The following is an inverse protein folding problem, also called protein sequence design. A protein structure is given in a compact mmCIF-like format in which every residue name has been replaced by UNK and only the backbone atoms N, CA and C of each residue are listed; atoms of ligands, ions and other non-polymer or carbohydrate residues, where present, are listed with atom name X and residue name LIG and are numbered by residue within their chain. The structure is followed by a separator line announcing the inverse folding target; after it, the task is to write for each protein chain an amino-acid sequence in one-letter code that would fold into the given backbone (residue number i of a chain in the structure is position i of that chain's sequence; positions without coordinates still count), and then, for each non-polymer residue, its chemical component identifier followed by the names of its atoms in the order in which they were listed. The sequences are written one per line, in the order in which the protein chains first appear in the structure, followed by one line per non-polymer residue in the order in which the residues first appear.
data_IF_177908913124
#
_entry.id   IF_177908913124
#
_cell.length_a   1.000
_cell.length_b   1.000
_cell.length_c   1.000
_cell.angle_alpha   90.00
_cell.angle_beta   90.00
_cell.angle_gamma   90.00
#
_symmetry.space_group_name_H-M   'P 1'
#
loop_
_entity.id
_entity.type
_entity.pdbx_description
1 polymer ?
#
# COMPACT_ATOMS: atom_id res chain seq x y z
N UNK A 1 25.64 10.42 -0.28
CA UNK A 1 24.68 10.54 1.11
C UNK A 1 23.42 10.35 1.10
N UNK A 2 23.32 9.50 1.81
CA UNK A 2 21.55 9.10 2.38
C UNK A 2 21.38 10.28 2.61
N UNK A 3 20.23 11.16 2.59
CA UNK A 3 19.54 12.54 3.13
C UNK A 3 19.01 11.68 4.69
N UNK A 4 19.61 12.62 5.62
CA UNK A 4 19.36 11.87 6.85
C UNK A 4 17.98 12.82 7.05
N UNK A 5 16.40 12.26 6.91
CA UNK A 5 15.63 12.57 7.61
C UNK A 5 15.18 13.05 8.98
N UNK A 6 14.63 14.25 9.23
CA UNK A 6 14.60 14.44 10.54
C UNK A 6 13.30 13.66 11.20
N UNK A 7 12.35 12.37 10.24
CA UNK A 7 11.17 11.70 10.92
C UNK A 7 11.81 11.04 11.91
N UNK A 8 11.27 10.91 13.25
CA UNK A 8 11.54 10.51 14.02
C UNK A 8 11.32 8.69 13.76
N UNK A 9 13.09 8.30 13.81
CA UNK A 9 12.73 6.34 13.65
C UNK A 9 11.81 5.98 14.29
N UNK A 10 11.05 4.91 13.65
CA UNK A 10 9.83 4.26 14.63
C UNK A 10 10.77 2.64 14.53
N UNK A 11 11.39 2.72 15.57
CA UNK A 11 12.14 1.41 15.52
C UNK A 11 10.81 0.43 16.40
N UNK A 12 9.69 0.31 16.20
CA UNK A 12 8.38 -0.60 16.20
C UNK A 12 8.43 -0.70 14.48
N UNK A 13 7.97 -0.20 14.04
CA UNK A 13 7.67 0.03 12.42
C UNK A 13 8.45 -0.76 11.99
N UNK A 14 10.28 -0.78 12.30
CA UNK A 14 11.25 -1.47 11.54
C UNK A 14 11.57 -2.69 12.21
N UNK A 15 11.05 -3.41 13.09
CA UNK A 15 11.27 -4.62 13.65
C UNK A 15 10.22 -5.29 12.72
N UNK A 16 8.65 -4.68 12.95
CA UNK A 16 7.75 -5.50 11.93
C UNK A 16 7.75 -5.51 10.71
N UNK A 17 8.45 -4.20 9.93
CA UNK A 17 8.53 -4.48 8.67
C UNK A 17 9.52 -5.48 8.37
N UNK A 18 10.70 -5.81 9.21
CA UNK A 18 11.73 -6.79 8.99
C UNK A 18 11.33 -7.78 9.44
N UNK A 19 10.43 -8.39 10.17
CA UNK A 19 9.64 -9.63 10.81
C UNK A 19 8.83 -10.03 9.19
N UNK A 20 8.53 -9.31 8.87
CA UNK A 20 7.02 -9.51 7.56
C UNK A 20 8.17 -9.82 6.74
N UNK A 21 8.54 -9.17 6.28
CA UNK A 21 9.39 -9.44 5.18
C UNK A 21 10.32 -10.57 5.24
N UNK A 22 11.18 -11.07 6.40
CA UNK A 22 11.29 -12.08 6.85
C UNK A 22 10.58 -13.25 6.55
N UNK A 23 9.37 -13.25 7.17
CA UNK A 23 8.24 -14.07 7.12
C UNK A 23 7.80 -14.44 6.18
N UNK A 24 7.62 -13.21 5.09
CA UNK A 24 7.27 -13.79 3.81
C UNK A 24 8.44 -14.73 2.56
N UNK A 25 9.67 -14.46 3.13
CA UNK A 25 11.07 -15.12 2.39
C UNK A 25 10.73 -16.49 2.73
N UNK A 26 10.69 -16.63 4.24
CA UNK A 26 9.97 -18.19 4.48
C UNK A 26 8.76 -18.61 4.01
N UNK A 27 7.94 -18.33 3.99
CA UNK A 27 6.77 -18.44 3.14
C UNK A 27 6.74 -18.93 1.66
N UNK A 28 8.12 -17.92 1.25
CA UNK A 28 8.37 -17.78 -0.32
C UNK A 28 9.57 -19.21 -0.31
N UNK A 29 10.30 -19.53 0.01
CA UNK A 29 11.01 -20.85 0.22
C UNK A 29 10.50 -21.86 0.73
N UNK A 30 9.27 -21.83 1.23
CA UNK A 30 8.43 -23.10 1.67
C UNK A 30 7.53 -23.39 0.22
N UNK A 31 7.23 -22.36 0.01
CA UNK A 31 6.47 -22.48 -1.97
C UNK A 31 6.79 -23.10 -2.81
N UNK A 32 8.56 -22.16 -2.81
CA UNK A 32 9.24 -22.76 -4.07
C UNK A 32 9.71 -24.41 -3.94
N UNK A 33 9.81 -24.91 -2.34
CA UNK A 33 10.03 -26.26 -2.14
C UNK A 33 9.03 -27.10 -2.24
N UNK A 34 7.54 -26.68 -2.42
CA UNK A 34 6.35 -27.06 -2.77
C UNK A 34 5.76 -27.44 -4.16
N UNK A 35 6.36 -26.60 -4.55
CA UNK A 35 6.13 -26.61 -6.38
C UNK A 35 7.26 -27.72 -6.73
N UNK A 36 8.52 -27.48 -6.45
CA UNK A 36 9.40 -28.59 -6.55
C UNK A 36 8.78 -29.90 -6.33
N UNK A 37 8.48 -30.03 -4.87
CA UNK A 37 8.42 -31.50 -4.70
C UNK A 37 6.89 -32.34 -5.24
N UNK A 38 6.15 -31.08 -5.93
CA UNK A 38 4.51 -31.32 -6.53
C UNK A 38 5.26 -31.96 -8.11
N UNK A 39 6.54 -31.28 -8.87
CA UNK A 39 7.07 -31.71 -9.71
C UNK A 39 7.56 -33.03 -9.60
N UNK A 40 8.65 -33.36 -8.66
CA UNK A 40 9.51 -34.75 -8.27
C UNK A 40 8.28 -35.16 -8.07
N UNK A 41 7.33 -35.63 -7.50
CA UNK A 41 6.34 -36.52 -7.42
C UNK A 41 5.29 -37.09 -8.90
N UNK A 42 5.47 -36.00 -9.79
CA UNK A 42 4.43 -36.49 -10.87
C UNK A 42 5.54 -36.17 -12.22
N UNK A 43 6.79 -36.38 -12.38
CA UNK A 43 7.87 -36.49 -13.00
C UNK A 43 7.93 -35.18 -13.89
N UNK A 44 7.33 -34.02 -13.48
CA UNK A 44 7.19 -32.78 -14.29
C UNK A 44 8.52 -31.99 -14.90
N UNK A 45 8.52 -31.27 -15.92
CA UNK A 45 9.52 -30.42 -15.98
C UNK A 45 9.35 -28.84 -15.63
N UNK A 46 9.74 -28.58 -14.24
CA UNK A 46 9.30 -27.73 -13.27
C UNK A 46 10.19 -26.29 -13.22
N UNK A 47 11.04 -26.44 -13.82
CA UNK A 47 12.12 -25.50 -13.37
C UNK A 47 11.42 -24.24 -14.74
N UNK A 48 10.57 -25.00 -15.96
CA UNK A 48 10.13 -23.39 -16.86
C UNK A 48 9.42 -23.09 -16.26
N UNK A 49 8.07 -23.66 -15.44
CA UNK A 49 6.86 -23.09 -14.88
C UNK A 49 7.13 -21.96 -13.68
N UNK A 50 8.47 -22.62 -12.82
CA UNK A 50 8.99 -21.70 -11.41
C UNK A 50 9.74 -20.67 -12.08
N UNK A 51 10.49 -21.13 -13.20
CA UNK A 51 11.19 -19.73 -13.92
C UNK A 51 10.32 -18.46 -14.65
N UNK A 52 9.16 -19.25 -15.34
CA UNK A 52 8.36 -18.20 -15.51
C UNK A 52 7.57 -17.14 -14.69
N UNK A 53 6.86 -17.91 -13.15
CA UNK A 53 6.59 -17.15 -12.25
C UNK A 53 7.34 -16.05 -11.73
N UNK A 54 9.19 -16.48 -11.47
CA UNK A 54 9.53 -15.64 -10.97
C UNK A 54 10.16 -14.60 -11.89
N UNK A 55 10.24 -14.62 -13.48
CA UNK A 55 10.25 -13.90 -14.44
C UNK A 55 9.36 -12.95 -14.04
N UNK A 56 8.00 -12.73 -14.56
CA UNK A 56 6.45 -12.88 -15.06
C UNK A 56 6.55 -11.94 -13.35
N UNK A 57 6.78 -12.54 -12.24
CA UNK A 57 6.16 -11.74 -10.89
C UNK A 57 7.04 -10.47 -10.60
N UNK A 58 8.78 -11.19 -11.04
CA UNK A 58 9.86 -9.89 -10.80
C UNK A 58 10.14 -8.85 -11.81
N UNK A 59 9.38 -9.23 -13.23
CA UNK A 59 9.33 -8.26 -13.99
C UNK A 59 7.97 -7.23 -13.77
N UNK A 60 7.19 -7.51 -13.05
CA UNK A 60 6.03 -6.67 -12.39
C UNK A 60 6.27 -5.99 -11.22
N UNK A 61 6.84 -6.24 -11.17
CA UNK A 61 7.30 -5.77 -9.13
C UNK A 61 8.13 -4.97 -9.84
N UNK A 62 9.19 -5.24 -10.33
CA UNK A 62 10.36 -4.18 -10.66
C UNK A 62 9.78 -3.35 -11.81
N UNK A 63 8.61 -3.55 -12.32
CA UNK A 63 8.23 -2.83 -13.21
C UNK A 63 7.29 -1.91 -12.47
N UNK A 64 6.70 -2.37 -11.40
CA UNK A 64 5.05 -1.26 -10.76
C UNK A 64 6.18 -0.60 -9.96
N UNK A 65 6.94 -1.02 -9.54
CA UNK A 65 8.16 -0.03 -8.35
C UNK A 65 8.22 1.13 -9.39
N UNK A 66 9.26 0.76 -10.22
CA UNK A 66 9.38 2.32 -11.34
C UNK A 66 8.88 2.72 -12.28
N UNK A 67 7.52 3.05 -12.41
CA UNK A 67 6.28 3.19 -12.61
C UNK A 67 5.01 3.45 -12.31
N UNK A 68 5.28 3.15 -10.52
CA UNK A 68 4.31 3.68 -9.57
C UNK A 68 3.67 4.80 -9.51
N UNK A 69 4.42 6.06 -9.53
CA UNK A 69 4.08 7.61 -9.66
C UNK A 69 3.10 7.56 -11.06
N UNK A 70 3.82 7.32 -12.64
CA UNK A 70 3.44 7.97 -13.56
C UNK A 70 2.14 6.91 -13.20
N UNK A 71 1.73 5.70 -12.91
CA UNK A 71 0.58 4.86 -12.77
C UNK A 71 -0.77 5.49 -12.04
N UNK A 72 -0.01 5.85 -10.77
CA UNK A 72 -0.71 6.50 -9.93
C UNK A 72 -1.02 8.04 -10.18
N UNK A 73 -0.64 9.20 -10.74
CA UNK A 73 -0.82 10.05 -11.95
C UNK A 73 -1.61 9.94 -12.78
N UNK A 74 -1.60 9.24 -13.52
CA UNK A 74 -2.77 8.63 -14.47
C UNK A 74 -3.63 8.13 -14.26
N UNK A 75 -4.01 7.47 -13.32
CA UNK A 75 -4.92 6.66 -12.56
C UNK A 75 -5.88 7.97 -12.19
N UNK A 76 -5.00 8.93 -10.94
CA UNK A 76 -5.86 9.63 -10.59
C UNK A 76 -6.12 10.95 -11.27
N UNK A 77 -6.31 10.86 -12.47
CA UNK A 77 -6.19 12.03 -13.37
C UNK A 77 -5.32 13.24 -12.98
N UNK A 78 -4.79 13.46 -12.39
CA UNK A 78 -3.65 14.35 -12.03
C UNK A 78 -2.35 14.63 -12.27
N UNK A 79 -2.39 15.88 -12.15
CA UNK A 79 -1.30 17.29 -13.46
C UNK A 79 -0.56 17.46 -12.53
N UNK A 80 0.73 17.44 -12.77
CA UNK A 80 2.07 18.51 -11.84
C UNK A 80 2.11 19.96 -12.23
N UNK A 81 1.97 20.41 -10.78
CA UNK A 81 2.07 21.46 -10.70
C UNK A 81 3.29 22.72 -10.79
N UNK A 82 3.33 23.89 -10.79
CA UNK A 82 4.10 24.68 -10.46
C UNK A 82 3.97 25.39 -9.52
N UNK A 83 5.34 26.16 -8.80
CA UNK A 83 5.05 26.88 -7.71
C UNK A 83 3.96 27.96 -7.95
N UNK A 84 3.89 28.94 -9.06
CA UNK A 84 3.42 29.88 -9.03
C UNK A 84 1.70 29.44 -9.98
N UNK A 85 1.33 28.16 -10.22
CA UNK A 85 0.09 27.39 -10.16
C UNK A 85 -0.61 26.83 -9.05
N UNK A 86 0.24 26.96 -7.72
CA UNK A 86 -0.13 26.01 -6.58
C UNK A 86 0.62 26.99 -5.21
N UNK A 87 0.88 28.44 -4.88
CA UNK A 87 1.72 28.73 -4.29
C UNK A 87 1.84 28.21 -2.94
N UNK A 88 0.14 28.20 -2.39
CA UNK A 88 0.03 28.10 -1.13
C UNK A 88 0.48 25.98 -0.59
N UNK A 89 -0.46 25.14 -1.41
CA UNK A 89 0.42 24.09 -1.23
C UNK A 89 2.18 24.02 -2.04
N UNK A 90 2.92 24.33 -2.67
CA UNK A 90 4.37 24.69 -2.67
C UNK A 90 4.83 25.22 -1.53
N UNK A 91 4.08 25.88 -0.88
CA UNK A 91 4.71 27.02 0.71
C UNK A 91 4.45 25.44 1.90
N UNK A 92 3.39 24.88 1.49
CA UNK A 92 3.26 23.92 2.67
C UNK A 92 4.47 22.61 2.56
N UNK A 93 4.85 22.24 1.34
CA UNK A 93 5.45 21.35 1.12
C UNK A 93 6.79 21.70 1.60
N UNK A 94 7.00 23.00 1.09
CA UNK A 94 8.47 23.31 1.26
C UNK A 94 8.42 23.48 2.63
N UNK A 95 8.11 24.05 3.57
CA UNK A 95 8.23 24.06 4.75
C UNK A 95 8.40 22.65 5.70
N UNK A 96 7.56 21.84 4.90
CA UNK A 96 7.24 20.32 5.59
C UNK A 96 9.13 19.28 5.28
N UNK A 97 9.52 19.85 3.87
CA UNK A 97 10.72 19.47 3.46
C UNK A 97 11.40 19.91 4.05
N UNK A 98 11.77 20.96 4.79
CA UNK A 98 12.42 21.93 5.29
C UNK A 98 12.98 21.29 6.89
N UNK A 99 11.47 21.11 7.21
CA UNK A 99 11.61 20.34 8.86
C UNK A 99 11.95 18.93 8.66
N UNK A 100 11.15 18.09 7.76
CA UNK A 100 11.86 16.85 7.35
C UNK A 100 13.49 16.38 7.40
N UNK A 101 14.46 17.45 6.22
CA UNK A 101 15.30 17.17 5.77
C UNK A 101 15.58 16.08 4.64
N UNK A 102 14.25 16.51 3.99
CA UNK A 102 14.02 15.64 2.66
C UNK A 102 14.16 16.72 1.64
N UNK A 103 14.13 15.79 0.29
CA UNK A 103 13.54 16.43 -1.19
C UNK A 103 12.87 16.68 -0.84
N UNK A 104 12.59 17.95 -1.67
CA UNK A 104 10.92 18.21 -2.61
C UNK A 104 10.82 16.95 -3.54
N UNK A 105 9.62 16.31 -2.90
CA UNK A 105 8.52 15.97 -3.91
C UNK A 105 7.91 16.60 -5.08
N UNK A 106 7.98 16.13 -6.30
CA UNK A 106 6.91 16.66 -7.73
C UNK A 106 6.00 16.77 -6.69
N UNK A 107 4.88 18.13 -7.03
CA UNK A 107 3.44 18.07 -6.50
C UNK A 107 2.53 18.17 -7.40
N UNK A 108 1.79 17.61 -7.76
CA UNK A 108 0.58 17.50 -8.50
C UNK A 108 -0.96 17.69 -7.82
N UNK A 109 -1.88 17.97 -8.34
CA UNK A 109 -2.79 17.96 -8.01
C UNK A 109 -4.26 16.98 -9.18
N UNK A 110 -5.06 16.62 -8.53
CA UNK A 110 -6.20 15.84 -9.45
C UNK A 110 -7.38 16.23 -9.14
N UNK A 111 -8.00 17.01 -10.11
CA UNK A 111 -9.53 17.39 -9.95
C UNK A 111 -10.59 15.95 -9.90
N UNK A 112 -11.46 16.19 -8.53
CA UNK A 112 -11.96 15.19 -8.02
C UNK A 112 -12.85 15.56 -6.73
N UNK A 113 -13.98 15.25 -6.98
CA UNK A 113 -14.89 15.18 -6.00
C UNK A 113 -14.75 14.61 -4.49
N UNK A 114 -13.98 13.52 -4.51
CA UNK A 114 -13.06 12.74 -3.68
C UNK A 114 -12.08 13.67 -2.83
N UNK A 115 -12.42 13.63 -1.70
CA UNK A 115 -11.45 14.17 -0.65
C UNK A 115 -10.20 13.47 -0.43
N UNK A 116 -8.75 13.13 -1.06
CA UNK A 116 -7.76 12.98 -1.19
C UNK A 116 -6.03 13.31 -1.59
N UNK A 117 -5.23 12.42 -0.40
CA UNK A 117 -3.79 12.78 -0.80
C UNK A 117 -3.15 11.87 -0.61
N UNK A 118 -2.47 11.88 -1.58
CA UNK A 118 -1.40 10.65 -1.60
C UNK A 118 0.06 10.81 -2.23
N UNK A 119 1.26 9.85 -1.40
CA UNK A 119 1.98 10.73 -1.85
C UNK A 119 2.71 9.05 -2.75
N UNK A 120 3.66 9.15 -3.53
CA UNK A 120 4.15 7.64 -4.03
C UNK A 120 5.39 7.71 -5.10
N UNK A 121 5.94 7.27 -5.32
CA UNK A 121 7.57 7.10 -6.01
C UNK A 121 8.15 5.60 -5.32
N UNK A 122 9.53 5.50 -6.22
CA UNK A 122 10.23 4.37 -5.73
C UNK A 122 11.08 5.01 -4.66
N UNK A 123 11.76 6.00 -4.57
CA UNK A 123 12.55 6.69 -3.28
C UNK A 123 12.22 8.49 -3.42
N UNK A 124 12.40 8.87 -2.14
CA UNK A 124 12.82 10.10 -1.87
C UNK A 124 13.06 11.30 -3.02
N UNK A 125 14.26 10.83 -3.79
CA UNK A 125 14.59 11.80 -5.10
C UNK A 125 13.66 11.75 -6.06
N UNK A 126 12.16 10.48 -6.05
CA UNK A 126 12.07 10.43 -7.39
C UNK A 126 10.38 10.51 -6.89
N UNK A 127 9.81 11.06 -5.61
CA UNK A 127 8.39 10.93 -4.95
C UNK A 127 7.48 11.99 -5.80
N UNK A 128 6.59 11.59 -5.91
CA UNK A 128 4.73 12.39 -6.17
C UNK A 128 4.20 12.86 -5.49
N UNK A 129 4.02 14.29 -4.73
CA UNK A 129 2.61 14.42 -3.75
C UNK A 129 1.47 14.54 -4.45
N UNK A 130 0.61 14.14 -4.56
CA UNK A 130 -1.18 14.25 -5.21
C UNK A 130 -1.76 15.12 -4.34
N UNK A 131 -2.42 15.88 -4.39
CA UNK A 131 -3.62 16.46 -3.71
C UNK A 131 -4.67 16.30 -4.79
N UNK A 132 -5.99 16.10 -4.18
CA UNK A 132 -7.55 16.32 -4.72
C UNK A 132 -7.88 17.92 -4.47
N UNK A 133 -8.27 18.59 -5.51
CA UNK A 133 -8.88 20.03 -5.69
C UNK A 133 -10.24 19.72 -3.88
N UNK A 134 -10.42 19.34 -4.14
CA UNK A 134 -11.80 19.15 -2.98
C UNK A 134 -11.17 19.12 -1.47
N UNK A 135 -9.91 17.91 -1.74
CA UNK A 135 -9.22 18.04 -0.10
C UNK A 135 -8.94 19.78 0.27
N UNK A 136 -8.25 20.07 -0.74
CA UNK A 136 -7.62 21.88 -0.43
C UNK A 136 -8.64 22.03 -0.57
N UNK A 137 -9.91 22.33 -0.48
CA UNK A 137 -11.36 23.36 -0.60
C UNK A 137 -11.79 22.86 1.04
N UNK A 138 -11.30 21.61 1.30
CA UNK A 138 -11.73 21.36 2.86
C UNK A 138 -11.87 21.89 3.93
N UNK A 139 -10.33 21.45 3.71
CA UNK A 139 -9.52 21.37 4.94
C UNK A 139 -8.89 22.91 5.37
N UNK A 140 -8.04 23.24 6.52
CA UNK A 140 -7.52 24.57 6.77
C UNK A 140 -6.02 24.61 6.92
N UNK A 141 -5.16 24.92 6.15
CA UNK A 141 -4.15 25.30 5.77
C UNK A 141 -3.08 24.35 6.62
N UNK A 142 -3.93 23.77 7.94
CA UNK A 142 -3.15 23.60 9.16
C UNK A 142 -3.58 21.92 9.04
N UNK A 143 -4.46 21.55 8.58
CA UNK A 143 -5.09 20.42 8.43
C UNK A 143 -4.58 19.81 7.44
N UNK A 144 -4.82 20.54 6.08
CA UNK A 144 -3.81 20.25 4.92
C UNK A 144 -2.14 20.11 5.46
N UNK A 145 -1.34 20.54 5.93
CA UNK A 145 -0.22 20.47 6.57
C UNK A 145 0.13 19.31 7.28
N UNK A 146 -0.93 19.03 8.22
CA UNK A 146 -0.91 17.38 8.61
C UNK A 146 -1.01 16.46 7.94
N UNK A 147 -1.92 16.29 6.64
CA UNK A 147 -2.27 15.40 6.04
C UNK A 147 -1.36 14.99 4.72
N UNK A 148 -0.42 16.13 4.18
CA UNK A 148 0.65 16.31 3.59
C UNK A 148 2.21 15.69 4.71
N UNK A 149 2.05 15.94 5.72
CA UNK A 149 2.98 15.39 6.84
C UNK A 149 2.93 13.97 7.05
N UNK A 150 1.84 13.28 6.76
CA UNK A 150 1.67 11.96 7.08
C UNK A 150 2.05 11.19 5.99
N UNK A 151 1.04 11.55 4.66
CA UNK A 151 1.64 11.26 3.37
C UNK A 151 3.38 11.38 3.05
N UNK A 152 3.95 12.58 3.77
CA UNK A 152 5.76 12.11 2.99
C UNK A 152 5.87 11.38 3.86
N UNK A 153 5.53 11.20 5.13
CA UNK A 153 6.17 10.30 5.78
C UNK A 153 6.19 8.67 5.47
N UNK A 154 5.50 8.21 4.52
CA UNK A 154 5.31 7.32 3.74
C UNK A 154 6.84 6.54 3.09
N UNK A 155 7.06 8.23 2.08
CA UNK A 155 8.13 8.51 1.45
C UNK A 155 9.14 8.06 2.02
N UNK A 156 9.39 9.27 3.78
CA UNK A 156 10.76 9.09 4.15
C UNK A 156 11.11 7.45 4.90
N UNK A 157 9.98 6.59 5.15
CA UNK A 157 9.93 5.39 5.58
C UNK A 157 9.81 4.12 4.45
N UNK A 158 10.02 4.86 3.11
CA UNK A 158 10.37 3.98 1.83
C UNK A 158 8.87 2.90 1.91
N UNK A 159 8.07 3.27 2.27
CA UNK A 159 7.38 2.37 2.22
C UNK A 159 6.19 1.32 1.10
N UNK A 160 6.40 2.36 0.09
CA UNK A 160 6.48 1.95 -1.57
C UNK A 160 7.38 0.44 -1.99
N UNK A 161 8.42 0.97 -1.20
CA UNK A 161 9.50 -0.21 -1.79
C UNK A 161 8.91 -1.26 -0.86
N UNK A 162 8.94 -1.30 0.31
CA UNK A 162 8.37 -2.16 1.29
C UNK A 162 7.39 -2.91 0.71
N UNK A 163 6.61 -2.36 0.51
CA UNK A 163 4.79 -3.07 0.13
C UNK A 163 5.18 -3.54 -0.97
N UNK A 164 6.03 -2.93 -1.73
CA UNK A 164 5.94 -3.43 -3.42
C UNK A 164 6.93 -5.25 -3.29
N UNK A 165 7.92 -4.82 -2.39
CA UNK A 165 8.71 -6.61 -1.81
C UNK A 165 7.60 -7.36 -1.15
N UNK A 166 6.85 -6.66 -0.32
CA UNK A 166 6.16 -7.43 0.33
C UNK A 166 4.83 -8.37 -0.34
N UNK A 167 4.47 -7.30 -1.51
CA UNK A 167 3.42 -7.58 -2.57
C UNK A 167 3.78 -8.80 -3.49
N UNK A 168 5.46 -8.64 -3.82
CA UNK A 168 6.12 -9.76 -4.95
C UNK A 168 5.09 -11.33 -4.31
N UNK A 169 5.59 -11.92 -3.04
CA UNK A 169 4.55 -13.17 -3.53
C UNK A 169 3.57 -13.42 -3.49
N UNK A 170 2.44 -12.63 -3.25
CA UNK A 170 1.42 -12.56 -3.54
C UNK A 170 0.70 -12.60 -4.67
N UNK A 171 1.87 -11.86 -5.80
CA UNK A 171 1.54 -11.75 -7.10
C UNK A 171 1.55 -12.84 -7.90
N UNK A 172 3.03 -13.41 -7.32
CA UNK A 172 3.61 -15.01 -7.94
C UNK A 172 2.18 -15.71 -7.57
N UNK A 173 1.56 -15.78 -6.25
CA UNK A 173 0.94 -16.70 -5.91
C UNK A 173 -0.90 -16.79 -6.70
N UNK A 174 -0.81 -15.04 -6.44
CA UNK A 174 -2.46 -14.70 -7.56
C UNK A 174 -1.87 -15.07 -9.09
N UNK A 175 -0.91 -15.25 -9.94
CA UNK A 175 -0.68 -15.71 -11.10
C UNK A 175 -0.72 -17.16 -11.13
N UNK A 176 0.11 -17.85 -10.06
CA UNK A 176 0.14 -19.25 -10.53
C UNK A 176 -1.49 -19.95 -10.10
N UNK A 177 -2.25 -19.18 -9.86
CA UNK A 177 -3.92 -19.81 -9.36
C UNK A 177 -4.66 -19.22 -10.71
N UNK A 178 -3.87 -18.39 -11.21
CA UNK A 178 -4.87 -18.02 -12.38
C UNK A 178 -4.66 -19.13 -13.51
N UNK A 179 -2.90 -19.19 -13.60
CA UNK A 179 -2.23 -20.12 -14.88
C UNK A 179 -2.97 -21.34 -14.76
N UNK A 180 -3.39 -21.97 -13.33
CA UNK A 180 -3.88 -23.25 -13.27
C UNK A 180 -5.17 -23.56 -13.37
N UNK A 181 -6.15 -22.25 -13.10
CA UNK A 181 -7.55 -22.39 -13.55
C UNK A 181 -7.84 -22.31 -15.27
N UNK A 182 -7.01 -21.18 -15.52
CA UNK A 182 -7.66 -20.85 -16.57
C UNK A 182 -6.56 -22.96 -17.61
N UNK A 183 -5.49 -22.99 -17.06
CA UNK A 183 -5.44 -24.08 -17.72
C UNK A 183 -6.03 -25.46 -17.55
N UNK A 184 -6.20 -26.02 -16.35
CA UNK A 184 -7.94 -26.50 -16.58
C UNK A 184 -9.19 -26.14 -17.58
N UNK A 185 -9.25 -24.76 -17.11
CA UNK A 185 -10.53 -24.69 -18.07
C UNK A 185 -10.58 -24.55 -19.81
N UNK A 186 -8.93 -24.59 -20.12
CA UNK A 186 -9.05 -24.28 -22.05
C UNK A 186 -8.25 -25.83 -21.88
N UNK A 187 -7.30 -26.43 -20.95
CA UNK A 187 -6.38 -27.57 -21.25
C UNK A 187 -7.03 -28.86 -21.44
N UNK A 188 -8.47 -28.96 -20.62
CA UNK A 188 -9.08 -30.28 -21.27
C UNK A 188 -9.79 -30.79 -21.75
N UNK A 189 -9.69 -30.28 -22.54
CA UNK A 189 -10.28 -30.47 -23.89
C UNK A 189 -10.14 -31.52 -25.14
N UNK A 190 -8.49 -31.77 -24.89
CA UNK A 190 -7.69 -32.61 -25.84
C UNK A 190 -6.73 -33.96 -25.05
N UNK A 191 -7.53 -34.62 -25.27
CA UNK A 191 -7.24 -36.34 -25.37
C UNK A 191 -8.01 -36.84 -23.96
N UNK A 192 -8.37 -38.08 -23.85
CA UNK A 192 -8.72 -38.60 -22.72
C UNK A 192 -7.57 -40.01 -22.33
N UNK A 193 -6.65 -39.55 -21.94
CA UNK A 193 -4.92 -40.25 -22.06
C UNK A 193 -4.68 -40.34 -20.50
N UNK A 194 -4.30 -41.24 -19.81
CA UNK A 194 -3.38 -41.29 -18.37
C UNK A 194 -2.65 -39.94 -17.87
N UNK A 195 -1.99 -39.51 -18.98
CA UNK A 195 -0.88 -38.45 -19.08
C UNK A 195 -2.16 -36.84 -18.34
N UNK A 196 -3.36 -37.14 -18.59
CA UNK A 196 -4.73 -35.78 -18.71
C UNK A 196 -4.77 -36.05 -16.61
N UNK A 197 -4.88 -37.34 -15.97
CA UNK A 197 -5.22 -36.87 -14.87
C UNK A 197 -3.82 -36.92 -13.76
N UNK A 198 -2.37 -36.82 -14.16
CA UNK A 198 -1.18 -36.41 -14.08
C UNK A 198 -1.05 -35.13 -14.01
N UNK A 199 -1.46 -34.28 -15.11
CA UNK A 199 -1.63 -33.21 -15.49
C UNK A 199 -2.57 -32.24 -13.89
N UNK A 200 -4.11 -32.67 -14.06
CA UNK A 200 -5.07 -32.27 -13.41
C UNK A 200 -4.58 -32.51 -12.22
N UNK A 201 -4.33 -33.37 -10.97
CA UNK A 201 -3.69 -33.68 -10.27
C UNK A 201 -2.56 -32.38 -9.68
N UNK A 202 -1.70 -32.07 -10.77
CA UNK A 202 -0.60 -31.72 -10.66
C UNK A 202 -1.05 -29.78 -10.16
N UNK A 203 -2.01 -29.54 -11.20
CA UNK A 203 -2.52 -28.31 -11.50
C UNK A 203 -3.21 -27.59 -9.89
N UNK A 204 -4.37 -28.87 -9.81
CA UNK A 204 -4.85 -29.12 -8.57
C UNK A 204 -4.29 -28.64 -7.29
N UNK A 205 -2.90 -29.45 -7.03
CA UNK A 205 -1.81 -29.57 -5.99
C UNK A 205 -1.47 -27.66 -6.26
N UNK A 206 -0.87 -27.51 -7.31
CA UNK A 206 -0.07 -26.22 -8.05
C UNK A 206 -1.73 -24.51 -6.84
N UNK A 207 -2.91 -25.11 -7.65
CA UNK A 207 -3.33 -24.19 -7.08
C UNK A 207 -3.96 -24.09 -5.46
N UNK A 208 -4.10 -25.15 -4.71
CA UNK A 208 -4.08 -25.47 -3.66
C UNK A 208 -3.04 -24.59 -2.60
N UNK A 209 -1.84 -24.93 -3.05
CA UNK A 209 -0.60 -24.72 -2.39
C UNK A 209 -0.69 -22.93 -2.52
N UNK A 210 -0.45 -22.47 -4.23
CA UNK A 210 -1.19 -20.94 -4.23
C UNK A 210 -2.04 -20.10 -3.38
N UNK A 211 -3.04 -20.93 -3.48
CA UNK A 211 -4.29 -20.32 -2.35
C UNK A 211 -3.71 -20.03 -1.12
N UNK A 212 -2.84 -21.08 -0.49
CA UNK A 212 -2.44 -21.10 1.01
C UNK A 212 -1.76 -20.05 1.12
N UNK A 213 -0.41 -19.76 -0.14
CA UNK A 213 0.57 -18.68 0.14
C UNK A 213 -0.44 -17.33 0.22
N UNK A 214 -1.05 -17.41 -1.20
CA UNK A 214 -2.13 -16.16 -1.41
C UNK A 214 -2.63 -15.59 0.04
N UNK A 215 -3.20 -16.33 0.54
CA UNK A 215 -3.81 -15.82 1.91
C UNK A 215 -3.21 -15.27 3.04
N UNK A 216 -1.56 -16.37 3.34
CA UNK A 216 -1.06 -15.84 4.41
C UNK A 216 -0.01 -14.58 3.83
N UNK A 217 -0.12 -14.53 2.58
CA UNK A 217 0.92 -13.32 2.49
C UNK A 217 -0.35 -11.99 2.45
N UNK A 218 -1.52 -12.10 2.07
CA UNK A 218 -2.27 -11.05 2.53
C UNK A 218 -2.44 -10.74 3.79
N UNK A 219 -2.90 -11.45 4.56
CA UNK A 219 -2.53 -11.74 5.96
C UNK A 219 -1.71 -10.85 6.39
N UNK A 220 -0.42 -10.55 6.07
CA UNK A 220 0.58 -10.43 6.40
C UNK A 220 0.93 -8.64 5.80
N UNK A 221 0.52 -8.84 4.86
CA UNK A 221 0.66 -7.46 3.95
C UNK A 221 -0.66 -6.49 4.48
N UNK A 222 -1.87 -7.03 5.51
CA UNK A 222 -2.85 -5.90 5.98
C UNK A 222 -2.21 -5.53 7.12
N UNK A 223 -1.14 -6.58 7.89
CA UNK A 223 -1.08 -6.56 9.05
C UNK A 223 -0.09 -5.19 9.37
N UNK A 224 1.22 -5.46 8.16
CA UNK A 224 2.03 -4.20 7.88
C UNK A 224 1.55 -2.77 7.70
N UNK A 225 0.44 -2.93 6.56
CA UNK A 225 -0.29 -1.99 5.91
C UNK A 225 -0.60 -1.25 7.08
N UNK A 226 -1.42 -1.42 8.10
CA UNK A 226 -2.00 -0.79 9.39
C UNK A 226 -1.11 -0.45 10.58
N UNK A 227 0.34 -0.92 10.84
CA UNK A 227 1.04 -0.36 11.54
C UNK A 227 2.03 0.86 10.24
N UNK A 228 2.12 1.10 9.32
CA UNK A 228 2.57 2.10 8.56
C UNK A 228 2.14 3.52 8.75
N UNK A 229 0.33 2.87 8.54
CA UNK A 229 -0.74 3.84 8.93
C UNK A 229 -0.35 4.56 10.07
N UNK A 230 -0.81 3.73 10.95
CA UNK A 230 -0.35 4.43 12.42
C UNK A 230 1.31 5.04 12.65
N UNK A 231 2.30 4.56 11.91
CA UNK A 231 3.54 5.31 12.42
C UNK A 231 3.47 6.57 11.58
N UNK A 232 2.62 7.25 10.14
CA UNK A 232 2.62 8.03 9.64
C UNK A 232 1.71 8.90 10.02
N UNK A 233 0.68 8.59 11.05
CA UNK A 233 0.08 9.48 11.84
C UNK A 233 0.86 10.08 13.17
N UNK A 234 1.53 8.94 13.54
CA UNK A 234 2.69 9.20 14.53
C UNK A 234 3.82 10.35 13.84
N UNK A 235 4.40 9.72 12.74
CA UNK A 235 5.43 10.96 12.55
C UNK A 235 5.11 12.16 11.93
N UNK A 236 3.85 11.95 11.17
CA UNK A 236 3.54 13.49 10.68
C UNK A 236 2.85 14.57 11.50
N UNK A 237 2.27 13.63 12.92
CA UNK A 237 2.04 14.48 14.04
C UNK A 237 2.95 15.41 14.65
N UNK A 238 3.64 14.57 15.02
CA UNK A 238 5.20 14.82 15.76
C UNK A 238 6.12 15.80 14.99
N UNK A 239 6.49 15.79 13.14
CA UNK A 239 6.95 16.92 12.42
C UNK A 239 6.25 17.93 12.63
N UNK A 240 5.16 17.99 12.61
CA UNK A 240 4.28 19.59 12.44
C UNK A 240 4.11 19.79 14.12
N UNK A 241 4.11 19.21 14.94
CA UNK A 241 3.76 19.36 16.51
C UNK A 241 2.17 19.69 17.08
N UNK A 242 1.48 19.75 15.75
CA UNK A 242 0.15 19.46 15.49
C UNK A 242 -0.94 18.74 15.39
N UNK A 243 -0.94 17.53 16.23
CA UNK A 243 -1.86 16.14 16.50
C UNK A 243 -2.76 16.22 15.95
N UNK A 244 -3.68 17.51 16.88
CA UNK A 244 -5.14 18.24 16.65
C UNK A 244 -5.37 18.02 15.45
N UNK A 245 -4.89 19.08 14.35
CA UNK A 245 -4.76 19.13 13.21
C UNK A 245 -5.30 18.43 12.28
N UNK A 246 -3.75 17.25 12.31
CA UNK A 246 -4.45 15.76 11.92
C UNK A 246 -5.62 15.27 12.27
N UNK A 247 -5.83 15.04 13.16
CA UNK A 247 -7.39 14.51 14.06
C UNK A 247 -8.17 15.03 13.28
N UNK A 248 -8.33 16.43 13.65
CA UNK A 248 -9.25 17.07 12.84
C UNK A 248 -9.72 16.91 11.18
N UNK A 249 -8.56 16.78 10.34
CA UNK A 249 -8.71 16.43 8.65
C UNK A 249 -8.86 15.13 8.79
N UNK A 250 -8.88 14.13 9.59
CA UNK A 250 -8.97 12.48 9.64
C UNK A 250 -10.61 12.37 9.69
N UNK A 251 -11.14 13.46 10.74
CA UNK A 251 -12.74 13.29 10.90
C UNK A 251 -13.68 13.98 9.71
N UNK A 252 -12.83 14.99 9.36
CA UNK A 252 -13.27 15.70 8.11
C UNK A 252 -13.75 14.91 6.91
N UNK A 253 -12.58 13.96 6.43
CA UNK A 253 -12.03 13.45 5.20
C UNK A 253 -13.07 11.99 5.55
N UNK A 254 -12.78 11.21 6.65
CA UNK A 254 -13.79 10.16 6.79
C UNK A 254 -15.08 10.89 6.58
N UNK A 255 -15.34 11.43 7.79
CA UNK A 255 -17.26 12.12 7.48
C UNK A 255 -17.36 12.45 6.23
N UNK A 256 -16.82 12.99 5.29
CA UNK A 256 -17.18 13.15 3.82
C UNK A 256 -17.12 11.69 2.89
N UNK A 257 -16.45 10.83 3.12
CA UNK A 257 -16.05 9.77 2.48
C UNK A 257 -17.24 8.57 2.65
N UNK A 258 -18.18 9.04 3.77
CA UNK A 258 -19.19 7.58 3.89
C UNK A 258 -20.27 9.00 3.22
N UNK A 259 -20.31 9.93 3.01
CA UNK A 259 -21.27 10.27 2.24
C UNK A 259 -21.70 10.04 0.41
N UNK A 260 -20.30 9.79 0.06
CA UNK A 260 -20.18 9.35 -1.46
C UNK A 260 -21.11 8.02 -1.46
N UNK A 261 -21.70 8.18 -3.20
CA UNK A 261 -22.46 7.14 -3.15
C UNK A 261 -21.58 5.98 -3.22
N UNK A 262 -22.02 4.88 -3.27
CA UNK A 262 -21.43 3.24 -2.81
C UNK A 262 -20.78 2.66 -4.72
N UNK A 263 -21.52 3.31 -5.77
CA UNK A 263 -21.28 3.11 -7.11
C UNK A 263 -20.30 4.06 -7.69
N UNK A 264 -20.06 5.20 -6.81
CA UNK A 264 -18.98 6.49 -6.98
C UNK A 264 -17.80 5.65 -6.68
N UNK A 265 -17.78 5.23 -5.23
CA UNK A 265 -16.79 4.56 -4.19
C UNK A 265 -16.25 3.61 -4.86
N UNK A 266 -17.09 2.70 -6.12
CA UNK A 266 -16.68 1.45 -6.46
C UNK A 266 -16.29 1.60 -7.93
N UNK A 267 -16.03 2.87 -8.86
CA UNK A 267 -15.49 3.32 -9.76
C UNK A 267 -13.99 3.32 -9.32
N UNK A 268 -13.53 4.06 -7.68
CA UNK A 268 -12.66 4.52 -7.15
C UNK A 268 -11.52 3.29 -6.93
N UNK A 269 -12.26 2.31 -6.73
CA UNK A 269 -11.75 1.08 -6.38
C UNK A 269 -10.36 0.82 -6.67
N UNK A 270 -9.68 0.84 -7.81
CA UNK A 270 -8.27 0.87 -8.05
C UNK A 270 -7.61 1.84 -7.27
N UNK A 271 -7.91 2.94 -7.04
CA UNK A 271 -7.51 3.86 -6.29
C UNK A 271 -7.45 3.71 -4.85
N UNK A 272 -8.01 2.58 -3.97
CA UNK A 272 -8.65 2.55 -2.60
C UNK A 272 -7.01 2.35 -1.86
N UNK A 273 -5.75 1.70 -2.32
CA UNK A 273 -4.51 1.93 -1.88
C UNK A 273 -3.89 2.92 -1.67
N UNK A 274 -4.82 3.97 -2.10
CA UNK A 274 -4.14 5.31 -2.12
C UNK A 274 -4.59 6.48 -1.82
N UNK A 275 -5.89 5.95 -0.83
CA UNK A 275 -6.57 6.65 -0.20
C UNK A 275 -6.05 7.32 1.57
N UNK A 276 -5.69 8.10 1.33
CA UNK A 276 -5.57 8.58 3.04
C UNK A 276 -6.61 8.61 3.65
N UNK A 277 -7.91 8.52 3.87
CA UNK A 277 -8.97 7.72 4.63
C UNK A 277 -9.79 6.83 3.36
N UNK A 278 -9.90 5.68 3.98
CA UNK A 278 -10.57 4.21 3.47
C UNK A 278 -12.05 4.81 3.28
N UNK A 279 -12.50 4.30 1.74
CA UNK A 279 -13.74 4.85 0.87
C UNK A 279 -14.61 3.67 1.59
N UNK A 280 -13.97 2.83 2.42
CA UNK A 280 -15.24 1.92 2.96
C UNK A 280 -15.20 1.41 4.86
N UNK A 281 -15.78 2.15 5.37
CA UNK A 281 -15.90 2.21 6.38
C UNK A 281 -17.10 1.68 7.02
N UNK A 282 -18.00 0.92 6.05
CA UNK A 282 -19.00 0.57 5.84
C UNK A 282 -19.28 -1.19 6.28
N UNK A 283 -17.88 -1.76 7.19
CA UNK A 283 -18.24 -3.08 8.07
C UNK A 283 -18.56 -2.91 9.00
N UNK A 284 -19.13 -3.39 9.85
CA UNK A 284 -20.12 -3.70 11.06
C UNK A 284 -18.67 -3.68 12.18
N UNK A 285 -18.65 -3.06 13.11
CA UNK A 285 -17.54 -3.78 14.49
C UNK A 285 -17.74 -5.18 14.56
N UNK A 286 -16.37 -5.97 14.00
CA UNK A 286 -16.23 -7.29 14.36
C UNK A 286 -16.33 -8.57 13.06
N UNK A 287 -16.91 -7.85 11.56
CA UNK A 287 -17.27 -8.51 10.59
C UNK A 287 -16.08 -8.75 10.27
N UNK A 288 -16.09 -9.98 9.13
CA UNK A 288 -14.33 -10.38 8.44
C UNK A 288 -14.28 -9.14 7.25
N UNK A 289 -15.13 -8.38 7.28
CA UNK A 289 -14.82 -7.24 6.28
C UNK A 289 -13.80 -6.40 7.07
N UNK A 290 -13.62 -6.52 8.40
CA UNK A 290 -12.51 -5.36 9.27
C UNK A 290 -11.24 -6.16 8.95
N UNK A 291 -11.22 -7.31 8.73
CA UNK A 291 -9.88 -7.76 8.20
C UNK A 291 -9.50 -7.53 6.71
N UNK A 292 -10.65 -7.58 6.07
CA UNK A 292 -9.77 -6.79 4.75
C UNK A 292 -9.34 -5.59 4.88
N UNK A 293 -9.69 -4.17 5.28
CA UNK A 293 -9.16 -3.33 5.47
C UNK A 293 -7.66 -2.83 5.40
N UNK A 294 -7.13 -2.09 4.52
CA UNK A 294 -5.63 -2.16 4.41
C UNK A 294 -5.43 -0.16 5.92
N UNK A 295 -6.42 -0.14 5.96
CA UNK A 295 -5.82 1.05 7.09
C UNK A 295 -6.33 0.66 8.58
N UNK A 296 -5.94 0.95 9.75
CA UNK A 296 -6.70 1.11 10.96
C UNK A 296 -8.02 1.76 11.09
N UNK A 297 -8.41 1.29 11.91
CA UNK A 297 -10.11 2.21 12.14
C UNK A 297 -9.65 3.56 12.50
N UNK A 298 -11.01 4.46 12.08
CA UNK A 298 -10.63 6.08 12.74
C UNK A 298 -10.56 5.98 14.12
N UNK A 299 -10.93 5.29 15.10
CA UNK A 299 -11.29 5.35 16.63
C UNK A 299 -9.65 5.44 16.65
N UNK A 300 -9.08 4.17 16.46
CA UNK A 300 -7.49 3.81 16.65
C UNK A 300 -6.49 4.87 16.07
N UNK A 301 -7.09 4.87 14.85
CA UNK A 301 -5.86 6.11 14.60
C UNK A 301 -5.92 7.34 15.20
N UNK A 302 -7.67 8.13 16.19
CA UNK A 302 -7.27 8.83 16.62
C UNK A 302 -6.80 9.10 17.92
N UNK A 303 -7.25 7.53 18.76
CA UNK A 303 -6.13 7.36 19.90
C UNK A 303 -5.18 7.31 20.13
N UNK A 304 -4.38 7.39 18.74
CA UNK A 304 -2.65 7.33 19.00
C UNK A 304 -2.39 8.35 18.81
N UNK A 305 -3.31 9.56 17.61
CA UNK A 305 -2.85 11.05 18.02
C UNK A 305 -3.17 11.53 19.33
N UNK A 306 -4.17 10.96 20.14
CA UNK A 306 -4.53 11.68 21.66
C UNK A 306 -3.05 11.13 22.52
N UNK A 307 -2.30 10.21 21.90
CA UNK A 307 -1.14 9.90 23.27
C UNK A 307 -0.40 10.42 22.19
N UNK A 308 0.48 10.99 21.21
CA UNK A 308 1.10 11.87 20.63
C UNK A 308 0.68 13.12 21.20
N UNK A 309 -0.36 13.80 21.41
CA UNK A 309 -0.27 14.94 21.82
C UNK A 309 0.01 14.78 23.55
N UNK A 310 -0.24 14.19 24.18
CA UNK A 310 -0.22 13.82 25.42
C UNK A 310 1.67 13.94 25.86
N UNK A 311 2.12 13.18 24.99
CA UNK A 311 3.60 13.01 24.69
C UNK A 311 4.51 14.33 24.50
N UNK A 312 3.39 15.43 23.87
CA UNK A 312 4.20 16.75 23.27
C UNK A 312 4.06 17.44 24.16
N UNK A 313 2.32 17.40 24.95
CA UNK A 313 2.33 18.08 26.05
C UNK A 313 3.23 18.05 28.08
N UNK A 314 3.86 16.72 27.86
CA UNK A 314 4.75 16.68 28.81
C UNK A 314 6.27 16.90 28.51
N UNK A 315 6.68 16.63 27.07
CA UNK A 315 7.71 17.70 27.09
C UNK A 315 7.81 19.64 27.07
N UNK A 316 6.47 19.98 27.07
CA UNK A 316 6.49 21.57 27.12
C UNK A 316 5.99 22.14 28.83
N UNK A 317 6.02 21.58 29.62
CA UNK A 317 5.92 21.37 31.05
C UNK A 317 7.55 20.65 31.72
#
# INVERSE_FOLDING_TARGET
MAARTRYAPDRGLTVRMTATIFLLGLVFVAFVAAIIGIGDAYHASDAAIVLFAVVLGGGFAIGSLFYSDKIALRTAGAREVTPQEAPELHGIVDRLCALADMPKPRVAIAHSNMPNAFATGRNADHAVLCVTDDIMRRLTPEELEGVIAHEMSHVAHKDVQVMTAASFLAIIAALLIRVAFYGELFGGGRGRGRGNQNTAMIMFALMAVSIIVYAVSFVLIRLLSRYRELSADRSGALLTGQPSALKSALVKVSGQMSRIPTNDLRTAQPMNAFFFAPAMHLAPKGSLAAIFSTHPSLERRLAELDKVQQQLNHRAG
#
